data_IF_296613004127
#
_entry.id   IF_296613004127
#
_cell.length_a   1.000
_cell.length_b   1.000
_cell.length_c   1.000
_cell.angle_alpha   90.00
_cell.angle_beta   90.00
_cell.angle_gamma   90.00
#
_symmetry.space_group_name_H-M   'P 1'
#
loop_
_entity.id
_entity.type
_entity.pdbx_description
1 polymer ?
#
# COMPACT_ATOMS: atom_id res chain seq x y z
N UNK A 1 -16.32 -21.31 18.27
CA UNK A 1 -15.66 -21.13 19.44
C UNK A 1 -16.49 -19.35 19.77
N UNK A 2 -17.63 -19.40 20.61
CA UNK A 2 -18.00 -18.22 20.89
C UNK A 2 -17.61 -17.97 21.63
N UNK A 3 -17.65 -16.26 22.10
CA UNK A 3 -17.11 -15.30 23.41
C UNK A 3 -15.62 -15.73 24.18
N UNK A 4 -14.40 -15.73 23.24
CA UNK A 4 -13.33 -16.12 23.04
C UNK A 4 -12.45 -14.79 22.74
N UNK A 5 -13.59 -13.54 22.06
CA UNK A 5 -13.18 -11.96 22.01
C UNK A 5 -13.94 -11.33 21.46
N UNK A 6 -14.56 -10.11 21.88
CA UNK A 6 -15.09 -9.46 21.34
C UNK A 6 -14.07 -8.33 20.43
N UNK A 7 -14.98 -7.75 19.15
CA UNK A 7 -15.01 -7.34 18.45
C UNK A 7 -14.84 -5.02 18.78
N UNK A 8 -13.59 -4.42 19.75
CA UNK A 8 -14.14 -3.34 20.08
C UNK A 8 -13.84 -2.30 18.46
N UNK A 9 -14.94 -1.38 18.09
CA UNK A 9 -14.60 -0.37 17.09
C UNK A 9 -14.04 0.55 17.63
N UNK A 10 -13.84 1.39 17.40
CA UNK A 10 -13.82 3.22 17.59
C UNK A 10 -15.09 3.74 16.80
N UNK A 11 -15.45 4.59 16.96
CA UNK A 11 -16.74 4.86 15.95
C UNK A 11 -16.16 6.01 15.15
N UNK A 12 -15.11 6.79 15.77
CA UNK A 12 -14.44 7.62 15.25
C UNK A 12 -13.23 7.44 14.02
N UNK A 13 -12.95 6.31 13.82
CA UNK A 13 -12.29 5.60 13.15
C UNK A 13 -12.54 5.04 11.67
N UNK A 14 -11.85 5.21 11.07
CA UNK A 14 -11.93 4.50 9.14
C UNK A 14 -11.65 3.22 9.20
N UNK A 15 -12.55 2.63 8.64
CA UNK A 15 -12.66 1.07 8.19
C UNK A 15 -12.43 0.64 6.95
N UNK A 16 -11.80 -0.37 6.37
CA UNK A 16 -12.25 -0.83 4.97
C UNK A 16 -13.71 -1.76 5.06
N UNK A 17 -13.73 -1.74 3.73
CA UNK A 17 -14.98 -2.55 3.52
C UNK A 17 -14.97 -4.39 4.08
N UNK A 18 -13.84 -4.67 4.62
CA UNK A 18 -13.51 -5.72 5.09
C UNK A 18 -13.25 -5.79 7.13
N UNK A 19 -13.90 -4.55 7.23
CA UNK A 19 -13.59 -4.52 8.76
C UNK A 19 -12.14 -4.04 9.34
N UNK A 20 -11.01 -3.97 8.70
CA UNK A 20 -10.12 -3.48 9.31
C UNK A 20 -9.87 -2.20 9.71
N UNK A 21 -9.36 -1.71 10.34
CA UNK A 21 -9.36 -0.41 10.70
C UNK A 21 -7.92 0.39 9.87
N UNK A 22 -8.18 1.57 9.52
CA UNK A 22 -7.16 2.58 8.80
C UNK A 22 -6.68 2.85 9.69
N UNK A 23 -5.31 2.71 10.48
CA UNK A 23 -5.11 3.66 11.98
C UNK A 23 -3.35 3.98 11.74
N UNK A 24 -3.03 4.65 10.41
CA UNK A 24 -1.84 5.01 10.13
C UNK A 24 -1.08 4.67 11.46
N UNK A 25 -1.11 5.83 12.17
CA UNK A 25 -0.58 6.48 14.37
C UNK A 25 -0.10 5.06 14.28
N UNK A 26 -0.81 3.24 14.12
CA UNK A 26 -0.55 2.38 14.88
C UNK A 26 0.97 1.75 14.44
N UNK A 27 1.28 2.14 13.13
CA UNK A 27 2.45 2.03 12.54
C UNK A 27 3.79 2.38 13.41
N UNK A 28 3.32 3.72 13.61
CA UNK A 28 4.72 4.89 14.67
C UNK A 28 4.51 3.84 15.69
N UNK A 29 3.29 3.57 16.39
CA UNK A 29 3.16 3.35 17.62
C UNK A 29 3.97 1.88 17.88
N UNK A 30 3.47 0.91 17.01
CA UNK A 30 4.57 -0.32 17.06
C UNK A 30 5.59 -0.16 16.72
N UNK A 31 6.51 0.68 16.17
CA UNK A 31 7.34 0.65 15.59
C UNK A 31 8.67 1.34 17.04
N UNK A 32 8.03 2.19 17.51
CA UNK A 32 8.37 2.58 18.54
C UNK A 32 7.79 1.88 19.67
N UNK A 33 6.75 0.65 19.90
CA UNK A 33 7.00 -0.16 20.94
C UNK A 33 8.22 -1.21 20.64
N UNK A 34 8.91 -2.21 19.68
CA UNK A 34 9.42 -2.60 19.48
C UNK A 34 11.29 -1.96 19.83
N UNK A 35 11.38 -0.58 19.53
CA UNK A 35 12.68 -0.17 19.89
C UNK A 35 12.32 0.54 21.32
N UNK A 36 11.62 0.83 21.98
CA UNK A 36 11.38 0.68 23.21
C UNK A 36 11.86 -0.75 24.39
N UNK A 37 11.25 -1.77 23.44
CA UNK A 37 11.18 -3.21 24.33
C UNK A 37 12.76 -4.16 23.79
N UNK A 38 13.10 -3.51 22.59
CA UNK A 38 14.16 -4.78 22.04
C UNK A 38 15.63 -3.34 21.87
N UNK A 39 15.64 -2.44 22.28
CA UNK A 39 16.80 -1.97 21.82
C UNK A 39 16.75 -1.09 20.38
N UNK A 40 17.62 -0.33 19.86
CA UNK A 40 18.32 0.19 18.43
C UNK A 40 18.66 -0.74 17.51
N UNK A 41 17.68 -1.51 17.28
CA UNK A 41 17.59 -3.07 16.30
C UNK A 41 17.43 -2.35 14.74
N UNK A 42 17.96 -2.83 13.92
CA UNK A 42 17.27 -2.03 12.05
C UNK A 42 16.01 -3.22 12.09
N UNK A 43 14.70 -2.12 11.68
CA UNK A 43 13.58 -2.72 11.13
C UNK A 43 13.43 -2.54 9.39
N UNK A 44 12.75 -3.45 9.54
CA UNK A 44 12.28 -3.39 7.72
C UNK A 44 10.63 -4.08 7.99
N UNK A 45 10.00 -3.06 7.23
CA UNK A 45 8.60 -2.97 7.20
C UNK A 45 8.31 -4.10 5.46
N UNK A 46 8.20 -5.61 6.28
CA UNK A 46 7.78 -6.13 5.42
C UNK A 46 6.92 -6.35 3.63
N UNK A 47 5.72 -5.60 4.55
CA UNK A 47 4.38 -5.98 4.35
C UNK A 47 3.89 -4.43 4.87
N UNK A 48 3.32 -3.74 4.09
CA UNK A 48 2.14 -2.73 4.41
C UNK A 48 1.14 -2.73 3.43
N UNK A 49 0.32 -2.59 3.07
CA UNK A 49 -0.59 -2.20 2.06
C UNK A 49 -2.36 -2.31 2.19
N UNK A 50 -2.81 -1.97 1.18
CA UNK A 50 -3.98 -1.93 1.27
C UNK A 50 -5.24 -3.06 -0.12
N UNK A 51 -6.09 -3.69 0.56
CA UNK A 51 -6.97 -4.84 0.10
C UNK A 51 -8.08 -4.28 -0.75
N UNK A 52 -8.21 -3.43 -1.68
CA UNK A 52 -9.50 -2.24 -2.01
C UNK A 52 -10.23 -2.95 -3.48
N UNK A 53 -11.08 -2.41 -3.52
CA UNK A 53 -12.08 -2.70 -4.92
C UNK A 53 -11.60 -1.91 -5.70
N UNK A 54 -10.49 -2.08 -6.76
CA UNK A 54 -10.07 -1.29 -8.08
C UNK A 54 -10.90 -1.04 -9.29
N UNK A 55 -12.27 -0.17 -9.22
CA UNK A 55 -12.90 0.04 -10.65
C UNK A 55 -12.41 0.58 -11.99
N UNK A 56 -12.67 -0.24 -12.62
CA UNK A 56 -12.05 0.45 -14.17
C UNK A 56 -13.09 1.23 -14.55
N UNK A 57 -12.52 2.97 -14.76
CA UNK A 57 -13.24 3.34 -15.30
C UNK A 57 -12.45 3.98 -16.58
N UNK A 58 -13.26 4.48 -17.95
CA UNK A 58 -12.78 4.95 -19.08
C UNK A 58 -11.34 4.30 -19.51
N UNK A 59 -11.38 3.08 -19.14
CA UNK A 59 -9.95 1.95 -19.19
C UNK A 59 -9.06 1.98 -18.63
N UNK A 60 -9.08 3.00 -17.34
CA UNK A 60 -8.17 3.18 -16.28
C UNK A 60 -8.66 2.41 -14.66
N UNK A 61 -7.19 2.01 -14.28
CA UNK A 61 -7.79 1.36 -12.78
C UNK A 61 -7.91 2.46 -12.07
N UNK A 62 -9.00 2.84 -11.12
CA UNK A 62 -8.78 3.86 -10.06
C UNK A 62 -8.47 3.13 -8.39
N UNK A 63 -7.77 3.31 -8.24
CA UNK A 63 -7.28 3.33 -6.75
C UNK A 63 -6.61 4.27 -5.99
N UNK A 64 -7.11 5.26 -6.07
CA UNK A 64 -7.38 6.61 -4.91
C UNK A 64 -7.14 6.05 -3.20
N UNK A 65 -8.15 5.15 -3.15
CA UNK A 65 -8.13 4.56 -1.47
C UNK A 65 -6.94 3.69 -1.52
N UNK A 66 -5.87 2.94 -1.90
CA UNK A 66 -4.50 2.86 -1.81
C UNK A 66 -3.55 3.54 -1.82
N UNK A 67 -3.51 4.58 -2.73
CA UNK A 67 -2.83 5.93 -2.59
C UNK A 67 -2.61 6.58 -1.15
N UNK A 68 -3.90 6.65 -1.06
CA UNK A 68 -4.00 7.32 0.24
C UNK A 68 -3.61 7.21 1.12
N UNK A 69 -4.03 5.33 1.48
CA UNK A 69 -3.89 4.59 2.40
C UNK A 69 -2.18 4.68 2.84
N UNK A 70 -1.37 4.08 1.33
CA UNK A 70 -0.12 3.84 1.68
C UNK A 70 0.42 5.31 1.98
N UNK A 71 0.23 6.57 1.44
CA UNK A 71 0.71 8.13 1.66
C UNK A 71 0.70 8.33 3.27
N UNK A 72 -0.43 7.57 4.15
CA UNK A 72 -0.59 8.25 5.50
C UNK A 72 -0.14 7.44 6.35
N UNK A 73 0.07 6.18 5.53
CA UNK A 73 1.50 5.47 7.02
C UNK A 73 2.80 5.34 6.28
N UNK A 74 2.97 5.60 4.83
CA UNK A 74 4.81 6.29 4.99
C UNK A 74 4.88 7.63 5.99
N UNK A 75 3.74 8.57 5.84
CA UNK A 75 4.17 9.54 7.02
C UNK A 75 3.87 9.08 8.28
N UNK A 76 3.22 8.12 8.90
CA UNK A 76 3.57 7.30 9.74
C UNK A 76 4.77 7.10 10.17
N UNK A 77 5.32 5.80 9.08
CA UNK A 77 6.81 5.79 9.43
C UNK A 77 8.05 6.88 9.12
N UNK A 78 7.87 8.21 8.68
CA UNK A 78 8.61 9.43 8.47
C UNK A 78 8.93 9.71 10.11
N UNK A 79 7.70 9.92 11.02
CA UNK A 79 7.07 10.50 12.41
C UNK A 79 8.29 9.48 13.12
N UNK A 80 8.08 7.79 12.95
CA UNK A 80 8.97 6.94 14.00
C UNK A 80 10.52 6.93 13.61
N UNK A 81 10.66 7.70 12.56
CA UNK A 81 11.72 7.92 11.86
C UNK A 81 12.74 9.28 12.65
N UNK A 82 11.87 10.22 12.66
CA UNK A 82 12.15 11.56 13.37
C UNK A 82 12.53 11.33 14.81
N UNK A 83 11.42 10.22 14.98
CA UNK A 83 11.90 9.59 16.64
C UNK A 83 12.78 8.73 17.31
N UNK A 84 13.50 8.54 15.81
CA UNK A 84 15.04 7.79 16.38
C UNK A 84 14.80 6.51 15.51
N UNK A 85 14.16 5.92 15.61
CA UNK A 85 13.65 4.33 15.13
C UNK A 85 14.94 4.13 13.55
N UNK A 86 15.61 2.94 13.93
CA UNK A 86 16.15 2.42 12.29
C UNK A 86 15.82 1.50 11.44
N UNK A 87 14.90 2.42 11.21
CA UNK A 87 13.86 1.36 9.86
C UNK A 87 14.73 1.76 8.77
N UNK A 88 14.67 0.68 8.06
CA UNK A 88 16.07 0.94 6.61
C UNK A 88 14.98 0.08 5.39
N UNK A 89 14.32 -0.59 5.19
CA UNK A 89 13.29 -0.35 4.31
C UNK A 89 11.67 -0.58 4.25
N UNK A 90 11.08 -0.22 3.62
CA UNK A 90 9.34 -0.54 3.36
C UNK A 90 9.25 -0.91 2.21
N UNK A 91 8.61 -2.53 1.68
CA UNK A 91 7.67 -2.75 1.07
C UNK A 91 6.78 -2.96 1.06
N UNK A 92 5.81 -2.39 0.18
CA UNK A 92 4.31 -2.76 -0.14
C UNK A 92 4.30 -3.62 -0.93
N UNK A 93 2.59 -4.22 0.07
CA UNK A 93 2.46 -5.47 -0.64
C UNK A 93 0.97 -4.81 -1.35
N UNK A 94 0.69 -5.01 -2.65
CA UNK A 94 1.75 -5.94 -3.58
C UNK A 94 2.14 -5.62 -4.39
N UNK A 95 2.89 -6.19 -5.55
CA UNK A 95 3.37 -6.15 -6.51
C UNK A 95 2.53 -6.07 -7.61
N UNK A 96 1.81 -7.07 -7.58
CA UNK A 96 0.79 -7.59 -8.54
C UNK A 96 -0.73 -8.21 -7.53
N UNK A 97 -1.82 -7.97 -8.56
CA UNK A 97 -3.02 -8.15 -8.05
C UNK A 97 -2.89 -10.15 -7.92
N UNK A 98 -3.71 -10.90 -6.64
CA UNK A 98 -3.28 -11.97 -6.84
C UNK A 98 -4.45 -12.75 -5.64
N UNK A 99 -4.17 -14.22 -5.50
CA UNK A 99 -5.56 -14.59 -4.69
C UNK A 99 -5.31 -14.24 -3.33
N UNK A 100 -6.60 -13.63 -3.04
CA UNK A 100 -6.72 -13.34 -0.92
C UNK A 100 -7.40 -14.87 -0.71
N UNK A 101 -6.47 -15.29 0.08
CA UNK A 101 -6.54 -16.59 0.60
C UNK A 101 -8.00 -17.23 1.21
N UNK A 102 -9.17 -16.12 1.81
CA UNK A 102 -10.68 -16.57 2.20
C UNK A 102 -11.31 -14.88 1.37
N UNK A 103 -11.26 -14.43 0.60
CA UNK A 103 -11.77 -13.51 -0.09
C UNK A 103 -11.71 -13.69 -2.12
N UNK A 104 -10.87 -14.93 -1.92
CA UNK A 104 -10.65 -15.12 -3.81
C UNK A 104 -10.31 -13.61 -4.27
N UNK A 105 -10.57 -12.87 -5.71
CA UNK A 105 -10.26 -12.24 -6.43
C UNK A 105 -10.91 -10.80 -6.26
N UNK A 106 -12.05 -10.83 -4.99
CA UNK A 106 -12.75 -9.63 -5.06
C UNK A 106 -11.60 -8.60 -4.02
N UNK A 107 -10.50 -8.61 -4.40
CA UNK A 107 -9.48 -7.35 -3.34
C UNK A 107 -8.62 -7.42 -4.60
N UNK A 108 -8.22 -6.65 -4.49
CA UNK A 108 -6.97 -5.70 -5.45
C UNK A 108 -5.79 -5.45 -4.54
N UNK A 109 -4.88 -5.93 -4.23
CA UNK A 109 -3.95 -5.73 -3.82
C UNK A 109 -2.56 -4.71 -4.84
N UNK A 110 -2.52 -5.27 -5.59
CA UNK A 110 -1.45 -4.64 -6.89
C UNK A 110 -1.34 -3.38 -6.93
N UNK A 111 0.30 -3.22 -7.32
CA UNK A 111 0.25 -2.03 -7.79
C UNK A 111 -0.06 -2.21 -9.72
N UNK A 112 -0.06 -3.48 -9.77
CA UNK A 112 -0.08 -3.94 -11.11
C UNK A 112 -1.36 -4.70 -11.15
N UNK A 113 -2.86 -4.48 -12.02
CA UNK A 113 -4.12 -4.99 -11.78
C UNK A 113 -3.73 -6.12 -12.67
N UNK A 114 -4.25 -6.93 -12.40
CA UNK A 114 -4.55 -8.54 -13.58
C UNK A 114 -5.84 -8.88 -13.86
N UNK A 115 -6.02 -8.69 -14.92
CA UNK A 115 -7.25 -9.33 -15.56
C UNK A 115 -7.46 -10.74 -15.73
N UNK A 116 -8.20 -11.28 -14.84
CA UNK A 116 -8.47 -12.75 -14.35
C UNK A 116 -9.61 -12.90 -15.48
N UNK A 117 -10.29 -12.40 -16.20
CA UNK A 117 -11.44 -12.70 -17.14
C UNK A 117 -10.52 -13.33 -18.72
N UNK A 118 -9.40 -12.61 -19.23
CA UNK A 118 -8.38 -13.33 -20.01
C UNK A 118 -7.02 -14.96 -19.78
N UNK A 119 -7.13 -14.92 -18.51
CA UNK A 119 -6.09 -15.47 -18.46
C UNK A 119 -6.47 -16.94 -18.33
N UNK A 120 -7.30 -17.25 -18.55
CA UNK A 120 -8.16 -18.38 -18.86
C UNK A 120 -8.49 -18.84 -20.56
N UNK A 121 -8.27 -17.89 -21.16
CA UNK A 121 -8.88 -18.38 -22.43
C UNK A 121 -7.89 -17.70 -23.96
N UNK A 122 -6.54 -18.27 -23.30
CA UNK A 122 -5.31 -18.07 -24.24
C UNK A 122 -5.07 -17.07 -25.37
N UNK A 123 -5.34 -16.31 -25.14
CA UNK A 123 -5.81 -15.09 -26.17
C UNK A 123 -5.07 -13.77 -25.45
N UNK A 124 -4.13 -13.12 -26.10
CA UNK A 124 -3.19 -11.62 -26.23
C UNK A 124 -3.92 -10.68 -25.36
N UNK A 125 -2.93 -9.89 -25.34
CA UNK A 125 -3.20 -8.45 -24.51
C UNK A 125 -2.96 -8.51 -23.32
N UNK A 126 -1.57 -8.52 -22.92
CA UNK A 126 -1.45 -8.71 -20.83
C UNK A 126 -1.27 -6.96 -21.13
N UNK A 127 -2.51 -6.11 -20.14
CA UNK A 127 -2.61 -4.90 -19.80
C UNK A 127 -1.59 -4.31 -18.94
N UNK A 128 -0.61 -4.16 -18.71
CA UNK A 128 0.23 -4.14 -17.36
C UNK A 128 0.23 -2.98 -17.23
N UNK A 129 -0.84 -2.29 -16.35
CA UNK A 129 -1.13 -1.03 -16.13
C UNK A 129 0.19 -0.68 -15.11
N UNK A 130 1.45 -0.06 -15.35
CA UNK A 130 2.52 0.02 -14.61
C UNK A 130 2.48 1.57 -14.11
N UNK A 131 1.75 1.65 -12.68
CA UNK A 131 1.69 2.88 -12.17
C UNK A 131 3.31 2.66 -11.42
N UNK A 132 4.61 2.62 -11.32
CA UNK A 132 5.46 3.70 -10.93
C UNK A 132 5.96 4.75 -10.73
N UNK A 133 5.35 5.32 -9.57
CA UNK A 133 6.01 6.17 -9.05
C UNK A 133 7.33 6.30 -8.01
N UNK A 134 8.05 7.37 -8.96
CA UNK A 134 9.11 7.48 -7.80
C UNK A 134 9.55 9.02 -7.34
N UNK A 135 10.59 8.99 -6.20
CA UNK A 135 10.59 10.05 -5.40
C UNK A 135 12.08 9.81 -5.16
N UNK A 136 12.81 10.85 -5.24
CA UNK A 136 14.26 10.72 -5.07
C UNK A 136 14.29 11.57 -3.38
N UNK A 137 14.44 11.36 -2.61
CA UNK A 137 14.86 11.05 -1.09
C UNK A 137 15.98 10.30 -0.83
N UNK A 138 17.13 10.62 -0.42
CA UNK A 138 18.27 10.19 -0.58
C UNK A 138 19.00 9.28 0.69
N UNK A 139 17.49 8.23 1.47
CA UNK A 139 17.78 7.93 2.42
C UNK A 139 16.69 6.47 2.82
N UNK A 140 15.47 7.17 2.18
CA UNK A 140 14.24 6.00 2.39
C UNK A 140 13.36 6.10 0.90
N UNK A 141 13.50 4.60 0.03
CA UNK A 141 12.28 4.80 -0.94
C UNK A 141 10.99 4.72 -0.49
N UNK A 142 10.81 5.49 -1.04
CA UNK A 142 8.56 5.98 -0.36
C UNK A 142 8.72 6.74 -1.49
N UNK A 143 7.23 6.47 -2.26
CA UNK A 143 6.72 6.58 -3.49
C UNK A 143 5.79 7.27 -3.60
N UNK A 144 5.50 8.51 -4.29
CA UNK A 144 4.17 9.22 -4.46
C UNK A 144 4.25 10.62 -4.97
N UNK A 145 3.48 10.48 -6.20
CA UNK A 145 2.72 11.51 -7.11
C UNK A 145 2.02 10.62 -8.32
N UNK A 146 0.30 10.95 -8.17
CA UNK A 146 -0.17 11.01 -9.52
C UNK A 146 -0.85 12.58 -9.36
N UNK A 147 0.02 12.75 -10.44
CA UNK A 147 -0.86 13.47 -11.00
C UNK A 147 -1.86 13.99 -12.19
N UNK A 148 -2.90 14.17 -11.30
CA UNK A 148 -4.27 14.25 -12.05
C UNK A 148 -4.55 15.32 -12.39
N UNK A 149 -3.97 16.17 -12.37
CA UNK A 149 -3.89 17.57 -13.32
C UNK A 149 -2.58 17.89 -13.87
N UNK A 150 -2.92 18.11 -15.75
CA UNK A 150 -1.87 18.17 -16.09
C UNK A 150 -0.56 19.22 -16.15
N UNK A 151 0.74 18.31 -16.50
CA UNK A 151 1.49 18.88 -16.60
C UNK A 151 2.05 18.01 -17.90
N UNK A 152 2.92 18.62 -18.67
CA UNK A 152 3.37 18.32 -20.07
C UNK A 152 4.35 17.50 -19.43
N UNK A 153 4.59 16.34 -20.67
CA UNK A 153 5.85 15.22 -20.66
C UNK A 153 7.07 15.64 -20.94
N UNK A 154 7.94 15.37 -19.76
CA UNK A 154 9.64 15.25 -20.14
C UNK A 154 9.98 14.03 -20.63
N UNK A 155 10.48 14.16 -21.83
CA UNK A 155 11.33 12.54 -22.40
C UNK A 155 12.69 13.34 -21.87
N UNK A 156 13.03 12.06 -21.14
CA UNK A 156 14.57 11.97 -20.61
C UNK A 156 15.34 10.93 -21.85
N UNK A 157 16.38 11.37 -22.69
CA UNK A 157 17.41 11.45 -23.57
C UNK A 157 18.19 11.49 -22.37
N UNK A 158 19.23 9.53 -22.45
CA UNK A 158 20.53 9.71 -21.80
C UNK A 158 21.83 9.83 -22.55
N UNK A 159 22.52 10.66 -21.85
CA UNK A 159 23.69 11.35 -22.52
C UNK A 159 24.99 10.61 -21.28
#
# INVERSE_FOLDING_TARGET
MEGLFYFVRNPQSTYTEWGWEIWPQGLTDGIMMIKARYGDIPIYITENGLGAKDPIIDGEVVDDPRIDYLSSHIGALEKALALGADVRGYYPWSFIDLLSWLNGYQKQYGFVYVDHSKIWRGNERRVFMVQICYCQSRRTALIFSCGRHSAPGLILEYS
#
